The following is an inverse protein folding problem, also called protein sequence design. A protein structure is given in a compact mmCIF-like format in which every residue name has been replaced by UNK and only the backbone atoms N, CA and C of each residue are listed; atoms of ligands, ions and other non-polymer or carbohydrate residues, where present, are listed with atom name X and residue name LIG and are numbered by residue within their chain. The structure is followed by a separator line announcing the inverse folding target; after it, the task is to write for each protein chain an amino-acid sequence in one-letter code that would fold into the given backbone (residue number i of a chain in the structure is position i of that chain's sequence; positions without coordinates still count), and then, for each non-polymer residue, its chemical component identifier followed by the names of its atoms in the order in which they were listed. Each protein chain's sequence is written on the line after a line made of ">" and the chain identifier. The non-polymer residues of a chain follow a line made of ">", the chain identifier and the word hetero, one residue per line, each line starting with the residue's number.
data_IF_544064101140
#
_entry.id   IF_544064101140
#
_cell.length_a   1.000
_cell.length_b   1.000
_cell.length_c   1.000
_cell.angle_alpha   90.00
_cell.angle_beta   90.00
_cell.angle_gamma   90.00
#
_symmetry.space_group_name_H-M   'P 1'
#
loop_
_entity.id
_entity.type
_entity.pdbx_description
1 polymer ?
#
# COMPACT_ATOMS: atom_id res chain seq x y z
N UNK A 1 42.80 -39.24 5.68
CA UNK A 1 41.69 -38.46 5.90
C UNK A 1 42.22 -37.14 6.13
N UNK A 2 41.17 -35.84 4.98
CA UNK A 2 41.03 -34.93 4.63
C UNK A 2 39.80 -34.03 5.24
N UNK A 3 39.92 -33.02 6.46
CA UNK A 3 38.98 -32.96 6.97
C UNK A 3 38.44 -31.78 5.91
N UNK A 4 37.21 -32.07 5.53
CA UNK A 4 36.00 -30.83 4.79
C UNK A 4 35.79 -29.61 5.53
N UNK A 5 36.32 -28.55 5.28
CA UNK A 5 36.13 -27.09 6.02
C UNK A 5 34.19 -27.43 6.11
N UNK A 6 33.68 -26.93 6.59
CA UNK A 6 32.01 -26.38 6.52
C UNK A 6 32.77 -25.24 5.54
N UNK A 7 31.50 -25.66 5.08
CA UNK A 7 31.30 -24.08 3.75
C UNK A 7 30.71 -23.22 4.58
N UNK A 8 31.28 -21.99 4.81
CA UNK A 8 30.57 -20.78 5.11
C UNK A 8 29.99 -20.59 4.62
N UNK A 9 28.36 -20.58 5.42
CA UNK A 9 27.17 -19.89 4.87
C UNK A 9 27.06 -18.72 4.21
N UNK A 10 27.15 -18.57 2.89
CA UNK A 10 27.39 -17.20 2.24
C UNK A 10 26.20 -16.23 2.80
N UNK A 11 26.65 -14.75 2.80
CA UNK A 11 25.83 -13.85 4.01
C UNK A 11 24.64 -13.92 3.39
N UNK A 12 23.19 -14.34 3.57
CA UNK A 12 22.04 -13.88 3.06
C UNK A 12 21.84 -12.50 2.52
N UNK A 13 21.80 -12.55 0.79
CA UNK A 13 21.48 -11.30 0.29
C UNK A 13 20.37 -10.84 0.53
N UNK A 14 19.94 -9.17 1.19
CA UNK A 14 18.50 -9.34 1.80
C UNK A 14 17.95 -9.16 0.85
N UNK A 15 16.19 -9.66 1.08
CA UNK A 15 15.50 -9.37 -0.06
C UNK A 15 14.72 -8.49 -0.29
N UNK A 16 15.28 -7.33 -0.05
CA UNK A 16 14.28 -6.63 0.28
C UNK A 16 15.84 -4.98 0.13
N UNK A 17 16.06 -4.23 -0.70
CA UNK A 17 17.11 -3.03 -0.71
C UNK A 17 16.53 -2.39 0.41
N UNK A 18 17.64 -1.60 0.97
CA UNK A 18 17.18 -0.37 2.12
C UNK A 18 16.35 0.77 1.63
N UNK A 19 16.39 1.41 0.62
CA UNK A 19 15.65 2.22 -0.45
C UNK A 19 13.98 1.61 -0.20
N UNK A 20 13.81 -0.09 -0.58
CA UNK A 20 12.23 -0.63 -0.49
C UNK A 20 12.04 -0.31 0.81
N UNK A 21 12.81 -0.88 1.92
CA UNK A 21 12.45 -1.01 2.61
C UNK A 21 11.96 0.58 4.02
N UNK A 22 12.95 1.18 3.37
CA UNK A 22 12.55 3.12 3.90
C UNK A 22 11.16 3.47 3.01
N UNK A 23 11.24 3.27 2.60
CA UNK A 23 9.86 4.03 1.44
C UNK A 23 8.26 2.96 2.04
N UNK A 24 8.23 2.02 1.96
CA UNK A 24 7.42 0.95 2.37
C UNK A 24 7.14 1.86 4.18
N UNK A 25 8.27 1.62 4.87
CA UNK A 25 7.80 2.30 6.12
C UNK A 25 7.24 3.63 5.83
N UNK A 26 7.75 4.77 5.01
CA UNK A 26 7.50 5.91 4.99
C UNK A 26 5.77 6.01 4.71
N UNK A 27 5.34 5.19 3.59
CA UNK A 27 3.76 4.92 3.20
C UNK A 27 3.36 4.01 4.09
N UNK A 28 3.93 3.43 5.03
CA UNK A 28 2.63 2.88 5.97
C UNK A 28 2.72 3.72 7.01
N UNK A 29 3.79 4.54 7.52
CA UNK A 29 3.13 5.43 8.55
C UNK A 29 2.13 6.52 7.65
N UNK A 30 2.65 6.87 6.92
CA UNK A 30 1.75 7.86 6.29
C UNK A 30 0.00 7.32 5.98
N UNK A 31 -0.09 5.95 5.39
CA UNK A 31 -1.33 5.79 5.05
C UNK A 31 -2.27 5.23 6.55
N UNK A 32 -1.32 4.59 7.41
CA UNK A 32 -2.25 4.59 8.80
C UNK A 32 -2.37 5.90 9.62
N UNK A 33 -1.52 6.85 9.25
CA UNK A 33 -2.26 8.21 9.96
C UNK A 33 -3.55 8.61 9.08
N UNK A 34 -3.53 8.77 7.57
CA UNK A 34 -4.83 8.86 7.15
C UNK A 34 -6.21 8.00 7.42
N UNK A 35 -5.90 6.40 7.44
CA UNK A 35 -6.71 5.74 8.20
C UNK A 35 -7.00 5.79 9.31
N UNK A 36 -6.60 6.62 10.18
CA UNK A 36 -6.63 6.87 12.31
C UNK A 36 -7.67 8.13 11.90
N UNK A 37 -6.80 9.09 10.96
CA UNK A 37 -7.78 10.31 11.19
C UNK A 37 -9.08 10.30 10.11
N UNK A 38 -9.43 9.30 8.89
CA UNK A 38 -10.37 9.13 8.43
C UNK A 38 -11.85 8.70 9.41
N UNK A 39 -11.11 7.94 10.15
CA UNK A 39 -12.31 6.83 11.68
C UNK A 39 -12.64 8.31 12.03
N UNK A 40 -11.50 8.75 12.76
CA UNK A 40 -11.71 9.93 13.10
C UNK A 40 -12.84 11.01 12.77
N UNK A 41 -12.52 11.30 11.75
CA UNK A 41 -13.06 12.12 10.53
C UNK A 41 -15.29 11.67 10.22
N UNK A 42 -15.19 10.53 10.14
CA UNK A 42 -16.27 9.43 9.55
C UNK A 42 -17.25 9.55 10.60
N UNK A 43 -16.61 8.90 11.96
CA UNK A 43 -17.22 8.53 13.11
C UNK A 43 -17.38 9.82 13.86
N UNK A 44 -18.82 10.16 14.20
CA UNK A 44 -19.17 11.62 15.21
C UNK A 44 -18.60 10.97 16.71
N UNK A 45 -18.52 10.03 17.27
CA UNK A 45 -18.47 9.55 18.72
C UNK A 45 -16.51 9.62 18.79
N UNK A 46 -15.64 9.54 17.64
CA UNK A 46 -14.97 9.35 17.97
C UNK A 46 -14.29 10.98 17.74
N UNK A 47 -14.70 11.54 16.51
CA UNK A 47 -14.41 12.73 16.60
C UNK A 47 -14.56 13.76 17.90
N UNK A 48 -16.02 13.86 18.60
CA UNK A 48 -16.11 14.23 20.50
C UNK A 48 -15.44 13.87 20.98
N UNK A 49 -14.81 12.94 21.04
CA UNK A 49 -14.17 12.14 22.16
C UNK A 49 -12.54 12.50 21.87
N UNK A 50 -12.07 13.16 20.50
CA UNK A 50 -10.41 13.15 19.95
C UNK A 50 -10.21 14.90 20.22
N UNK A 51 -11.87 15.50 20.21
CA UNK A 51 -11.80 17.15 20.13
C UNK A 51 -10.65 17.16 18.90
N UNK A 52 -11.42 19.21 18.61
CA UNK A 52 -10.46 19.25 17.71
C UNK A 52 -10.52 19.00 15.68
N UNK A 53 -11.70 18.51 15.52
CA UNK A 53 -11.96 18.21 14.92
C UNK A 53 -11.03 19.05 13.39
N UNK A 54 -10.79 20.13 13.40
CA UNK A 54 -10.32 20.68 12.20
C UNK A 54 -8.47 20.01 12.40
N UNK A 55 -8.26 20.22 13.04
CA UNK A 55 -6.48 19.92 13.73
C UNK A 55 -6.52 18.07 12.20
N UNK A 56 -7.39 17.27 13.19
CA UNK A 56 -7.41 15.74 12.46
C UNK A 56 -7.44 16.18 11.00
N UNK A 57 -8.31 16.97 10.23
CA UNK A 57 -8.86 17.08 8.96
C UNK A 57 -7.42 17.91 8.22
N UNK A 58 -6.73 18.63 8.95
CA UNK A 58 -5.55 19.10 8.33
C UNK A 58 -4.53 17.99 8.16
N UNK A 59 -3.67 16.82 9.72
CA UNK A 59 -2.87 15.84 9.43
C UNK A 59 -3.72 15.34 8.43
N UNK A 60 -4.82 14.96 8.43
CA UNK A 60 -5.56 13.96 6.74
C UNK A 60 -4.96 14.03 5.71
N UNK A 61 -5.89 15.54 5.36
CA UNK A 61 -5.11 15.96 4.33
C UNK A 61 -3.52 15.71 3.94
N UNK A 62 -2.96 17.00 4.89
CA UNK A 62 -1.69 16.83 4.55
C UNK A 62 -0.71 15.34 4.44
N UNK A 63 -1.25 14.40 5.62
CA UNK A 63 -0.90 12.98 4.96
C UNK A 63 -1.26 12.61 3.63
N UNK A 64 -2.59 12.53 3.63
CA UNK A 64 -3.08 12.09 1.69
C UNK A 64 -1.86 12.94 0.78
N UNK A 65 -1.91 14.19 1.05
CA UNK A 65 -0.99 14.84 -0.30
C UNK A 65 0.31 14.08 -0.06
N UNK A 66 1.06 13.91 1.07
CA UNK A 66 2.28 13.66 1.53
C UNK A 66 2.32 11.98 0.99
N UNK A 67 1.42 11.26 0.52
CA UNK A 67 1.87 9.74 0.26
C UNK A 67 2.31 9.40 -1.21
N UNK A 68 2.80 10.13 -1.87
CA UNK A 68 3.45 9.77 -3.41
C UNK A 68 4.50 10.56 -3.04
N UNK A 69 5.15 11.32 -2.13
CA UNK A 69 6.62 11.19 -1.84
C UNK A 69 7.36 10.53 -1.36
N UNK A 70 7.33 10.04 -0.36
CA UNK A 70 8.46 8.64 -0.76
C UNK A 70 8.26 7.35 -1.68
N UNK A 71 7.66 7.70 -2.38
CA UNK A 71 7.41 6.89 -3.58
C UNK A 71 7.95 7.76 -4.82
N UNK A 72 7.91 8.69 -5.18
CA UNK A 72 8.77 9.47 -6.07
C UNK A 72 9.90 9.31 -5.69
N UNK A 73 10.73 9.67 -4.32
CA UNK A 73 11.83 9.70 -3.64
C UNK A 73 12.17 8.66 -4.31
N UNK A 74 11.46 7.29 -3.89
CA UNK A 74 12.14 5.68 -4.10
C UNK A 74 12.32 5.57 -5.51
N UNK A 75 11.77 6.50 -6.46
CA UNK A 75 12.57 5.89 -8.05
C UNK A 75 14.17 6.69 -8.15
N UNK A 76 14.49 7.21 -7.41
CA UNK A 76 15.76 7.70 -7.03
C UNK A 76 16.90 6.23 -7.29
N UNK A 77 16.50 5.18 -6.43
CA UNK A 77 16.68 3.89 -6.64
C UNK A 77 16.41 2.80 -7.62
N UNK A 78 17.60 2.06 -8.26
CA UNK A 78 17.51 1.48 -9.38
C UNK A 78 16.79 0.32 -8.82
N UNK A 79 16.91 -0.24 -7.67
CA UNK A 79 16.87 -1.37 -7.30
C UNK A 79 15.23 -1.17 -6.96
N UNK A 80 14.79 -0.09 -6.46
CA UNK A 80 13.25 0.10 -6.36
C UNK A 80 12.79 0.12 -8.07
N UNK A 81 13.11 0.95 -8.81
CA UNK A 81 12.57 1.11 -9.81
C UNK A 81 12.57 -0.06 -10.64
N UNK A 82 13.21 -1.36 -10.69
CA UNK A 82 13.37 -2.74 -11.17
C UNK A 82 12.03 -3.50 -10.81
N UNK A 83 11.91 -3.16 -9.11
CA UNK A 83 10.87 -3.63 -8.39
C UNK A 83 9.38 -3.13 -8.79
N UNK A 84 9.33 -1.99 -9.15
CA UNK A 84 8.10 -0.92 -9.61
C UNK A 84 7.50 -1.54 -11.00
N UNK A 85 8.55 -1.99 -11.65
CA UNK A 85 8.24 -2.61 -12.92
C UNK A 85 7.75 -3.75 -12.88
N UNK A 86 8.39 -4.33 -12.11
CA UNK A 86 7.66 -5.99 -12.41
C UNK A 86 6.45 -6.14 -11.28
N UNK A 87 5.78 -5.00 -10.63
CA UNK A 87 4.80 -5.12 -10.07
C UNK A 87 3.75 -5.18 -10.99
N UNK A 88 4.24 -4.01 -12.20
CA UNK A 88 3.56 -3.60 -12.73
C UNK A 88 2.86 -4.41 -14.17
N UNK A 89 3.86 -5.37 -14.25
CA UNK A 89 3.62 -6.45 -15.49
C UNK A 89 2.65 -7.82 -14.45
N UNK A 90 1.22 -8.10 -15.17
CA UNK A 90 0.62 -8.82 -15.12
C UNK A 90 0.58 -9.25 -15.94
N UNK A 91 1.23 -10.80 -16.30
CA UNK A 91 1.50 -11.93 -16.98
C UNK A 91 0.36 -12.67 -17.22
N UNK A 92 0.20 -13.70 -18.31
CA UNK A 92 -1.01 -14.72 -18.35
C UNK A 92 -0.77 -16.00 -16.94
N UNK A 93 0.42 -16.06 -16.85
CA UNK A 93 0.37 -17.25 -15.59
C UNK A 93 0.26 -16.61 -14.12
N UNK A 94 0.25 -15.04 -13.95
CA UNK A 94 -0.77 -14.80 -12.47
C UNK A 94 -1.91 -14.54 -12.76
N UNK A 95 -2.16 -14.95 -13.99
CA UNK A 95 -3.78 -14.69 -14.00
C UNK A 95 -3.89 -15.91 -13.76
N UNK A 96 -3.77 -16.97 -14.68
CA UNK A 96 -3.54 -18.28 -13.93
C UNK A 96 -3.78 -18.89 -12.88
N UNK A 97 -2.77 -18.27 -11.94
CA UNK A 97 -2.22 -17.96 -10.24
C UNK A 97 -3.23 -17.77 -9.59
N UNK A 98 -4.18 -16.55 -10.15
CA UNK A 98 -5.32 -16.10 -9.44
C UNK A 98 -6.31 -17.07 -9.56
N UNK A 99 -6.45 -17.79 -10.71
CA UNK A 99 -7.87 -18.27 -11.16
C UNK A 99 -7.93 -19.89 -10.21
N UNK A 100 -6.23 -20.52 -10.29
CA UNK A 100 -6.06 -22.20 -9.65
C UNK A 100 -6.65 -21.74 -8.20
N UNK A 101 -7.52 -23.00 -7.75
CA UNK A 101 -7.19 -23.37 -6.37
C UNK A 101 -6.21 -24.11 -5.88
N UNK A 102 -5.36 -24.68 -6.61
CA UNK A 102 -3.64 -25.47 -6.46
C UNK A 102 -2.17 -24.30 -6.54
N UNK A 103 -2.39 -23.07 -6.24
CA UNK A 103 -1.75 -21.93 -6.39
C UNK A 103 -0.55 -22.08 -5.47
N UNK A 104 -0.86 -22.63 -4.28
CA UNK A 104 0.25 -23.33 -3.27
C UNK A 104 1.39 -24.54 -3.56
N UNK A 105 1.03 -25.21 -4.64
CA UNK A 105 2.02 -26.56 -4.76
C UNK A 105 3.00 -26.53 -5.63
N UNK A 106 3.41 -25.09 -6.25
CA UNK A 106 4.23 -24.78 -6.65
C UNK A 106 4.59 -24.95 -8.10
N UNK A 107 3.36 -25.43 -9.24
CA UNK A 107 3.07 -25.79 -10.12
C UNK A 107 3.13 -24.42 -11.47
N UNK A 108 2.89 -23.47 -10.72
CA UNK A 108 2.64 -22.44 -11.44
C UNK A 108 3.79 -21.51 -11.09
N UNK A 109 4.69 -21.58 -12.31
CA UNK A 109 6.00 -20.63 -11.98
C UNK A 109 5.63 -18.99 -11.24
N UNK A 110 6.65 -18.84 -9.81
CA UNK A 110 6.21 -17.26 -9.38
C UNK A 110 7.58 -16.27 -9.79
N UNK A 111 7.82 -15.41 -9.97
CA UNK A 111 8.33 -14.71 -9.91
C UNK A 111 8.60 -13.83 -8.70
N UNK A 112 9.97 -12.75 -8.63
CA UNK A 112 10.26 -11.99 -7.14
C UNK A 112 8.79 -12.07 -6.27
N UNK A 113 7.67 -11.46 -7.20
CA UNK A 113 6.58 -11.15 -6.60
C UNK A 113 4.95 -12.11 -6.98
N UNK A 114 4.26 -12.83 -6.15
CA UNK A 114 3.40 -13.60 -6.73
C UNK A 114 2.15 -12.85 -7.21
N UNK A 115 1.30 -13.18 -7.97
CA UNK A 115 0.08 -12.24 -8.32
C UNK A 115 -0.48 -11.72 -7.43
N UNK A 116 -1.09 -12.61 -6.56
CA UNK A 116 -1.48 -12.02 -5.03
C UNK A 116 -0.70 -10.64 -4.89
N UNK A 117 0.36 -10.43 -4.71
CA UNK A 117 1.08 -9.04 -4.10
C UNK A 117 1.21 -8.28 -5.07
N UNK A 118 1.47 -8.74 -6.62
CA UNK A 118 0.95 -8.02 -7.81
C UNK A 118 -0.54 -7.29 -7.39
N UNK A 119 -1.39 -7.96 -7.47
CA UNK A 119 -2.95 -7.34 -7.81
C UNK A 119 -2.88 -6.18 -6.69
N UNK A 120 -2.62 -6.76 -5.45
CA UNK A 120 -2.47 -6.05 -4.43
C UNK A 120 -1.85 -4.53 -4.27
N UNK A 121 -0.44 -4.37 -5.17
CA UNK A 121 0.44 -3.59 -5.14
C UNK A 121 -1.03 -2.46 -6.01
N UNK A 122 -1.01 -3.19 -7.21
CA UNK A 122 -1.78 -2.45 -8.16
C UNK A 122 -3.19 -1.42 -7.39
N UNK A 123 -3.83 -2.63 -6.65
CA UNK A 123 -5.35 -2.57 -5.63
C UNK A 123 -5.40 -0.60 -5.35
N UNK A 124 -4.05 -0.99 -4.10
CA UNK A 124 -3.30 0.04 -3.27
C UNK A 124 -3.09 1.29 -4.28
N UNK A 125 -2.58 1.47 -4.87
CA UNK A 125 -2.08 2.40 -5.90
C UNK A 125 -3.38 3.31 -6.48
N UNK A 126 -4.11 2.12 -7.31
CA UNK A 126 -5.67 2.84 -8.16
C UNK A 126 -6.35 3.28 -6.61
N UNK A 127 -6.44 3.05 -6.16
CA UNK A 127 -7.42 3.23 -4.66
C UNK A 127 -6.54 4.94 -4.50
N UNK A 128 -5.25 4.77 -4.01
CA UNK A 128 -4.51 6.10 -3.88
C UNK A 128 -4.59 7.08 -4.21
N UNK A 129 -4.71 6.50 -5.64
CA UNK A 129 -4.93 7.56 -6.36
C UNK A 129 -6.30 7.99 -6.55
N UNK A 130 -7.17 7.21 -6.53
CA UNK A 130 -8.94 7.55 -6.55
C UNK A 130 -8.89 8.84 -5.31
N UNK A 131 -8.31 8.28 -3.96
CA UNK A 131 -8.46 8.86 -2.89
C UNK A 131 -7.68 10.25 -2.90
N UNK A 132 -6.82 10.57 -3.55
CA UNK A 132 -5.94 11.61 -3.78
C UNK A 132 -6.89 12.68 -4.64
N UNK A 133 -7.30 11.99 -5.70
CA UNK A 133 -8.02 12.98 -6.52
C UNK A 133 -9.40 13.59 -5.66
N UNK A 134 -10.31 12.95 -5.38
CA UNK A 134 -11.43 13.05 -4.22
C UNK A 134 -10.98 14.01 -3.64
N UNK A 135 -10.24 13.65 -2.77
CA UNK A 135 -10.07 14.34 -1.51
C UNK A 135 -9.43 16.03 -1.88
N UNK A 136 -8.43 16.09 -3.15
CA UNK A 136 -8.77 17.49 -3.58
C UNK A 136 -9.80 18.07 -4.17
N UNK A 137 -10.77 17.36 -4.75
CA UNK A 137 -12.07 17.86 -4.70
C UNK A 137 -12.99 18.05 -3.87
N UNK A 138 -12.51 17.52 -3.07
CA UNK A 138 -13.13 17.64 -1.22
C UNK A 138 -12.86 18.62 -0.73
N UNK A 139 -11.38 19.11 -0.46
CA UNK A 139 -11.15 20.19 -0.10
C UNK A 139 -10.67 21.61 -0.84
N UNK A 140 -11.02 21.49 -2.16
CA UNK A 140 -10.71 22.83 -2.91
C UNK A 140 -12.22 23.01 -3.27
N UNK A 141 -12.96 23.80 -2.39
CA UNK A 141 -14.58 23.76 -2.86
C UNK A 141 -14.27 24.66 -4.23
N UNK A 142 -13.55 25.85 -4.26
CA UNK A 142 -13.47 26.40 -5.41
C UNK A 142 -13.28 25.63 -7.22
N UNK A 143 -13.14 24.66 -7.26
CA UNK A 143 -12.93 23.62 -8.22
C UNK A 143 -13.44 23.19 -9.07
N UNK A 144 -14.50 22.79 -8.30
CA UNK A 144 -16.16 22.30 -9.28
C UNK A 144 -17.13 22.58 -8.39
N UNK A 145 -18.25 22.52 -9.01
CA UNK A 145 -19.52 22.44 -8.63
C UNK A 145 -20.06 21.54 -7.64
N UNK A 146 -20.83 22.14 -6.80
CA UNK A 146 -21.13 20.97 -5.46
C UNK A 146 -21.49 20.05 -5.83
N UNK A 147 -22.55 19.22 -7.12
CA UNK A 147 -22.79 17.77 -7.09
C UNK A 147 -21.87 16.86 -7.99
N UNK A 148 -20.43 17.50 -8.00
CA UNK A 148 -19.24 16.65 -8.03
C UNK A 148 -18.35 16.71 -6.95
N UNK A 149 -18.81 17.48 -6.31
CA UNK A 149 -18.05 17.63 -4.07
C UNK A 149 -18.69 16.12 -3.86
N UNK A 150 -19.94 16.28 -3.76
CA UNK A 150 -20.70 15.32 -3.73
C UNK A 150 -20.60 13.86 -3.74
N UNK A 151 -20.04 13.76 -5.26
CA UNK A 151 -20.16 12.29 -5.99
C UNK A 151 -18.36 12.30 -5.26
N UNK A 152 -17.62 13.14 -5.10
CA UNK A 152 -16.29 12.75 -4.48
C UNK A 152 -16.12 12.24 -3.07
N UNK A 153 -17.12 12.94 -1.95
CA UNK A 153 -17.34 12.56 -1.03
C UNK A 153 -17.86 10.78 -1.25
N UNK A 154 -18.73 10.43 -1.88
CA UNK A 154 -19.11 9.13 -1.53
C UNK A 154 -18.01 8.16 -2.10
N UNK A 155 -17.23 8.75 -3.35
CA UNK A 155 -16.58 7.97 -3.93
C UNK A 155 -15.00 7.67 -2.95
N UNK A 156 -14.68 8.57 -2.43
CA UNK A 156 -13.94 8.70 -1.31
C UNK A 156 -14.38 8.10 -0.29
N UNK A 157 -15.56 7.53 0.33
CA UNK A 157 -15.82 6.87 1.60
C UNK A 157 -15.58 5.44 1.34
N UNK A 158 -15.88 5.17 0.14
CA UNK A 158 -16.39 3.41 -0.56
C UNK A 158 -15.19 3.38 -0.55
N UNK A 159 -13.99 4.02 -0.91
CA UNK A 159 -12.53 3.91 -1.50
C UNK A 159 -11.40 3.58 -0.35
N UNK A 160 -11.94 4.59 1.00
CA UNK A 160 -11.01 4.42 1.97
C UNK A 160 -11.40 3.10 2.63
N UNK A 161 -12.61 2.24 2.88
CA UNK A 161 -13.13 1.46 3.24
C UNK A 161 -12.48 0.20 2.67
N UNK A 162 -12.39 0.35 1.48
CA UNK A 162 -12.11 -0.86 0.57
C UNK A 162 -10.68 -1.11 0.76
N UNK A 163 -9.82 0.33 0.78
CA UNK A 163 -8.30 -0.19 0.77
C UNK A 163 -7.86 0.09 2.14
N UNK A 164 -8.77 0.73 3.44
CA UNK A 164 -9.10 0.06 4.54
C UNK A 164 -8.82 -1.58 4.88
N UNK A 165 -9.55 -2.00 4.33
CA UNK A 165 -9.89 -3.88 4.22
C UNK A 165 -8.50 -4.13 3.84
N UNK A 166 -8.33 -3.91 2.46
CA UNK A 166 -7.36 -4.14 1.81
C UNK A 166 -5.89 -4.45 2.28
N UNK A 167 -5.45 -2.95 3.34
CA UNK A 167 -4.03 -2.76 4.00
C UNK A 167 -4.22 -3.98 5.29
N UNK A 168 -5.50 -3.99 5.62
CA UNK A 168 -5.40 -4.82 7.20
C UNK A 168 -5.65 -6.21 6.50
N UNK A 169 -6.01 -6.84 5.26
CA UNK A 169 -6.06 -8.04 4.85
C UNK A 169 -4.34 -8.34 4.49
N UNK A 170 -3.77 -7.35 4.43
CA UNK A 170 -2.17 -7.05 3.61
C UNK A 170 -1.41 -7.51 4.99
N UNK A 171 -1.67 -6.44 5.76
CA UNK A 171 -0.93 -6.85 7.47
C UNK A 171 -1.25 -7.63 7.97
N UNK A 172 -2.65 -8.31 7.81
CA UNK A 172 -2.71 -10.15 8.70
C UNK A 172 -2.15 -10.86 8.01
N UNK A 173 -2.03 -10.90 6.72
CA UNK A 173 -1.87 -11.33 5.63
C UNK A 173 0.17 -11.51 6.45
N UNK A 174 0.62 -10.45 6.56
CA UNK A 174 2.28 -10.24 6.52
C UNK A 174 2.02 -10.87 7.75
N UNK A 175 2.12 -10.58 8.97
CA UNK A 175 2.17 -11.17 10.46
C UNK A 175 1.87 -12.57 10.62
N UNK A 176 1.18 -13.33 9.64
CA UNK A 176 0.82 -14.52 9.68
C UNK A 176 2.12 -15.41 8.77
N UNK A 177 2.70 -15.02 7.82
CA UNK A 177 3.67 -15.75 7.05
C UNK A 177 4.50 -14.72 6.85
N UNK A 178 4.90 -13.86 7.43
CA UNK A 178 6.32 -12.95 7.08
C UNK A 178 7.10 -13.21 8.28
N UNK A 179 6.83 -13.77 9.22
CA UNK A 179 7.56 -14.13 10.22
C UNK A 179 8.50 -15.37 10.02
N UNK A 180 9.26 -15.62 9.16
CA UNK A 180 10.76 -16.70 8.41
C UNK A 180 11.60 -16.12 8.08
N UNK A 181 12.25 -15.29 9.22
CA UNK A 181 13.74 -14.52 9.20
C UNK A 181 14.52 -16.07 10.09
#
# INVERSE_FOLDING_TARGET
>A
MSASRPSAAAPSTPRFSRAEREVHRAVAVLMFTCMATAAVLYNGSLALLVGHRHLVELVHVWSGLALPVPMLLGAASAAYRADVLRLERLTRDDWRWLRSRRRRDGSIPVDRFNAGQKLNAALVVGSVLVLLGTGVLMGWTGLVRLSWRSGATFVHDWFALGLGLLVAGHVWFAMRYGTGD
#
